data_IF_216634367969
#
_entry.id   IF_216634367969
#
_cell.length_a   1.000
_cell.length_b   1.000
_cell.length_c   1.000
_cell.angle_alpha   90.00
_cell.angle_beta   90.00
_cell.angle_gamma   90.00
#
_symmetry.space_group_name_H-M   'P 1'
#
loop_
_entity.id
_entity.type
_entity.pdbx_description
1 polymer ?
#
# COMPACT_ATOMS: atom_id res chain seq x y z
N UNK A 1 -13.07 16.05 11.11
CA UNK A 1 -13.47 14.57 9.99
C UNK A 1 -12.67 15.09 8.78
N UNK A 2 -11.56 14.82 8.28
CA UNK A 2 -10.94 14.36 6.82
C UNK A 2 -11.79 13.70 6.00
N UNK A 3 -12.37 14.22 4.83
CA UNK A 3 -12.63 13.27 4.19
C UNK A 3 -11.59 13.23 2.97
N UNK A 4 -11.42 11.84 2.70
CA UNK A 4 -10.45 12.11 1.84
C UNK A 4 -11.11 12.28 0.30
N UNK A 5 -10.64 12.99 -0.11
CA UNK A 5 -10.98 14.12 -1.81
C UNK A 5 -10.20 12.93 -2.71
N UNK A 6 -10.52 12.91 -3.74
CA UNK A 6 -10.56 11.83 -4.77
C UNK A 6 -8.97 12.63 -5.39
N UNK A 7 -8.51 11.62 -6.08
CA UNK A 7 -7.05 11.87 -7.02
C UNK A 7 -6.41 12.60 -6.76
N UNK A 8 -5.35 12.68 -5.93
CA UNK A 8 -3.91 13.48 -6.23
C UNK A 8 -3.08 11.78 -6.26
N UNK A 9 -2.67 12.11 -7.70
CA UNK A 9 -1.15 11.12 -7.44
C UNK A 9 -0.03 11.62 -6.30
N UNK A 10 -0.11 10.09 -5.70
CA UNK A 10 1.05 9.99 -4.72
C UNK A 10 2.91 10.17 -5.26
N UNK A 11 3.41 11.57 -4.90
CA UNK A 11 4.47 11.82 -5.24
C UNK A 11 5.40 11.71 -4.46
N UNK A 12 6.78 11.68 -5.07
CA UNK A 12 8.02 11.32 -3.77
C UNK A 12 7.88 12.13 -2.82
N UNK A 13 8.44 12.08 -2.06
CA UNK A 13 8.08 13.11 -0.10
C UNK A 13 7.01 12.73 0.27
N UNK A 14 5.45 12.43 -0.26
CA UNK A 14 4.39 12.05 0.20
C UNK A 14 4.32 10.82 1.17
N UNK A 15 4.09 11.41 2.32
CA UNK A 15 3.47 10.12 3.27
C UNK A 15 2.74 9.27 2.30
N UNK A 16 3.14 7.91 2.94
CA UNK A 16 2.47 6.85 1.98
C UNK A 16 1.16 6.87 2.59
N UNK A 17 -0.17 6.13 2.11
CA UNK A 17 -1.25 6.22 2.64
C UNK A 17 -1.60 4.87 3.22
N UNK A 18 -1.95 5.01 5.16
CA UNK A 18 -2.34 3.83 5.08
C UNK A 18 -3.21 2.46 4.71
N UNK A 19 -2.99 1.24 4.84
CA UNK A 19 -3.76 0.29 4.59
C UNK A 19 -3.70 -0.64 5.74
N UNK A 20 -4.79 -1.28 5.72
CA UNK A 20 -4.97 -2.31 6.17
C UNK A 20 -5.61 -3.54 5.57
N UNK A 21 -4.88 -4.51 5.07
CA UNK A 21 -5.57 -5.77 3.81
C UNK A 21 -5.09 -7.13 4.63
N UNK A 22 -5.93 -7.76 4.11
CA UNK A 22 -6.12 -9.32 4.03
C UNK A 22 -4.60 -9.97 3.01
N UNK A 23 -4.00 -10.81 3.36
CA UNK A 23 -2.46 -11.05 2.41
C UNK A 23 -2.65 -12.56 2.66
N UNK A 24 -1.63 -13.23 1.47
CA UNK A 24 -1.57 -14.92 1.72
C UNK A 24 -0.62 -15.62 3.13
N UNK A 25 -1.22 -14.42 4.14
CA UNK A 25 -0.16 -15.24 5.35
C UNK A 25 -1.03 -14.65 6.31
N UNK A 26 -2.29 -13.83 5.99
CA UNK A 26 -3.19 -13.22 7.09
C UNK A 26 -2.97 -11.37 6.87
N UNK A 27 -3.31 -11.20 7.67
CA UNK A 27 -3.66 -9.13 7.60
C UNK A 27 -1.92 -8.85 7.80
N UNK A 28 -2.63 -7.72 6.81
CA UNK A 28 -0.61 -6.48 6.53
C UNK A 28 -1.89 -5.03 7.10
N UNK A 29 -0.79 -4.60 7.93
CA UNK A 29 -0.70 -2.94 8.37
C UNK A 29 0.22 -2.28 7.66
N UNK A 30 0.42 -1.20 6.72
CA UNK A 30 1.16 -0.55 6.22
C UNK A 30 1.90 0.10 7.25
N UNK A 31 2.28 0.66 8.31
CA UNK A 31 2.56 1.18 9.54
C UNK A 31 3.19 0.43 10.49
N UNK A 32 2.55 -0.88 10.59
CA UNK A 32 3.49 -2.21 11.38
C UNK A 32 4.85 -2.40 10.73
N UNK A 33 4.53 -2.63 9.45
CA UNK A 33 5.72 -3.17 8.47
C UNK A 33 6.90 -1.81 8.90
N UNK A 34 6.51 -0.97 8.07
CA UNK A 34 7.21 0.40 8.34
C UNK A 34 8.80 0.79 9.74
N UNK A 35 7.71 -0.01 10.83
CA UNK A 35 8.74 -0.27 12.29
C UNK A 35 9.35 -1.28 11.88
N UNK A 36 9.27 -2.12 11.56
CA UNK A 36 10.18 -3.19 11.38
C UNK A 36 11.82 -2.60 10.25
N UNK A 37 11.31 -2.09 9.23
CA UNK A 37 12.41 -1.76 8.28
C UNK A 37 11.83 -1.24 6.53
N UNK A 38 12.32 -1.11 5.67
CA UNK A 38 11.98 -0.13 4.36
C UNK A 38 10.89 -1.04 4.30
N UNK A 39 9.73 -0.91 3.10
CA UNK A 39 8.81 -1.28 2.48
C UNK A 39 9.04 -1.28 1.31
N UNK A 40 8.96 -2.05 0.25
CA UNK A 40 8.47 -1.44 -1.06
C UNK A 40 6.98 -2.24 -1.26
N UNK A 41 5.99 -1.25 -2.18
CA UNK A 41 5.14 -2.12 -3.04
C UNK A 41 5.14 -1.87 -4.51
N UNK A 42 4.61 -3.40 -4.85
CA UNK A 42 4.92 -3.53 -5.98
C UNK A 42 3.12 -4.10 -6.64
N UNK A 43 2.79 -3.06 -7.30
CA UNK A 43 1.32 -3.86 -7.93
C UNK A 43 1.73 -4.37 -8.95
N UNK A 44 1.29 -5.12 -9.60
CA UNK A 44 0.49 -6.11 -10.76
C UNK A 44 -1.09 -6.45 -11.07
N UNK A 45 -1.46 -6.73 -12.10
CA UNK A 45 -2.59 -6.31 -12.73
C UNK A 45 -3.58 -7.47 -12.30
N UNK A 46 -2.79 -8.71 -12.47
CA UNK A 46 -3.99 -10.22 -12.84
C UNK A 46 -2.59 -11.41 -12.20
N UNK A 47 -2.88 -12.54 -11.33
CA UNK A 47 -2.34 -13.53 -10.97
C UNK A 47 -3.19 -14.23 -12.86
N UNK A 48 -1.25 -15.13 -12.92
CA UNK A 48 -1.76 -16.38 -14.09
C UNK A 48 -2.26 -15.88 -15.09
N UNK A 49 -1.68 -14.79 -15.41
CA UNK A 49 -1.59 -13.99 -17.07
C UNK A 49 0.07 -14.12 -17.90
N UNK A 50 0.52 -13.82 -18.69
CA UNK A 50 1.53 -13.51 -19.33
C UNK A 50 1.60 -11.86 -19.22
N UNK A 51 2.96 -11.60 -19.31
CA UNK A 51 3.34 -9.99 -19.07
C UNK A 51 2.84 -9.72 -20.91
#
# INVERSE_FOLDING_TARGET
MKTVNQESALKVGDQAPEFSVPSTKGKIVLSQLVEQGPVVLALYPKDFTPG
#
